data_IF_956941361463
#
_entry.id   IF_956941361463
#
_cell.length_a   1.000
_cell.length_b   1.000
_cell.length_c   1.000
_cell.angle_alpha   90.00
_cell.angle_beta   90.00
_cell.angle_gamma   90.00
#
_symmetry.space_group_name_H-M   'P 1'
#
loop_
_entity.id
_entity.type
_entity.pdbx_description
1 polymer ?
#
# COMPACT_ATOMS: atom_id res chain seq x y z
N UNK A 1 49.32 3.63 -15.66
CA UNK A 1 47.94 3.04 -15.23
C UNK A 1 47.32 3.95 -14.71
N UNK A 2 46.40 4.66 -15.65
CA UNK A 2 45.78 6.22 -15.67
C UNK A 2 44.68 6.13 -14.87
N UNK A 3 44.96 7.02 -13.73
CA UNK A 3 44.48 7.95 -12.64
C UNK A 3 42.58 8.51 -12.98
N UNK A 4 43.14 9.08 -14.35
CA UNK A 4 42.02 9.34 -14.77
C UNK A 4 40.79 8.83 -15.13
N UNK A 5 41.28 7.12 -15.58
CA UNK A 5 40.22 5.97 -15.75
C UNK A 5 39.53 5.55 -14.63
N UNK A 6 40.48 5.27 -13.42
CA UNK A 6 39.76 5.27 -11.96
C UNK A 6 38.83 6.50 -11.77
N UNK A 7 39.08 7.44 -12.07
CA UNK A 7 38.22 8.76 -11.26
C UNK A 7 36.67 8.48 -12.62
N UNK A 8 36.63 8.45 -13.70
CA UNK A 8 35.88 7.76 -14.44
C UNK A 8 35.08 6.68 -13.80
N UNK A 9 35.42 6.02 -13.41
CA UNK A 9 34.94 4.28 -13.24
C UNK A 9 34.46 4.45 -11.80
N UNK A 10 35.12 5.79 -10.55
CA UNK A 10 34.32 6.16 -9.36
C UNK A 10 33.16 6.55 -9.89
N UNK A 11 33.39 7.69 -10.42
CA UNK A 11 32.29 8.86 -11.51
C UNK A 11 31.13 7.87 -12.09
N UNK A 12 31.27 7.12 -12.62
CA UNK A 12 30.57 5.95 -12.79
C UNK A 12 29.22 5.37 -12.01
N UNK A 13 30.29 4.66 -11.23
CA UNK A 13 29.86 3.73 -9.71
C UNK A 13 29.33 4.61 -8.60
N UNK A 14 29.39 5.94 -8.49
CA UNK A 14 28.97 7.06 -8.35
C UNK A 14 27.42 7.83 -8.48
N UNK A 15 27.61 7.44 -9.91
CA UNK A 15 26.45 7.78 -10.90
C UNK A 15 25.45 6.74 -11.23
N UNK A 16 26.31 5.46 -11.27
CA UNK A 16 25.40 4.67 -11.08
C UNK A 16 24.05 4.66 -9.58
N UNK A 17 23.18 5.73 -9.53
CA UNK A 17 22.56 5.77 -8.56
C UNK A 17 22.39 4.38 -8.70
N UNK A 18 22.14 3.30 -7.43
CA UNK A 18 21.85 2.44 -7.24
C UNK A 18 19.97 2.67 -7.03
N UNK A 19 19.70 1.84 -7.97
CA UNK A 19 17.94 1.64 -7.93
C UNK A 19 17.92 1.36 -6.29
N UNK A 20 17.17 2.04 -5.98
CA UNK A 20 16.81 2.16 -4.96
C UNK A 20 15.66 1.66 -5.10
N UNK A 21 15.44 0.17 -4.78
CA UNK A 21 14.07 -0.58 -4.70
C UNK A 21 12.99 -0.03 -4.36
N UNK A 22 11.59 0.83 -4.79
CA UNK A 22 10.25 1.20 -4.59
C UNK A 22 10.14 1.02 -2.84
N UNK A 23 9.76 1.60 -1.77
CA UNK A 23 9.13 0.61 -0.74
C UNK A 23 7.88 0.51 -0.97
N UNK A 24 7.57 -0.91 -0.89
CA UNK A 24 5.77 -1.46 -1.15
C UNK A 24 5.37 -1.58 0.18
N UNK A 25 4.33 -0.79 0.51
CA UNK A 25 3.35 -0.69 1.69
C UNK A 25 2.04 -1.63 0.93
N UNK A 26 1.12 -2.48 1.68
CA UNK A 26 -0.12 -2.82 1.64
C UNK A 26 -0.80 -2.46 2.13
N UNK A 27 -2.14 -1.70 2.49
CA UNK A 27 -2.75 -1.21 3.18
C UNK A 27 -4.03 -2.48 2.80
N UNK A 28 -4.73 -3.00 3.92
CA UNK A 28 -5.60 -3.64 3.89
C UNK A 28 -6.48 -3.60 5.08
N UNK A 29 -7.59 -4.22 5.18
CA UNK A 29 -8.61 -4.73 6.56
C UNK A 29 -9.42 -5.54 6.39
N UNK A 30 -9.97 -6.38 7.53
CA UNK A 30 -10.75 -7.55 7.47
C UNK A 30 -12.27 -7.33 7.21
N UNK A 31 -12.55 -5.95 7.44
CA UNK A 31 -13.97 -5.42 7.06
C UNK A 31 -14.41 -4.45 6.10
N UNK A 32 -15.07 -4.33 4.70
CA UNK A 32 -15.05 -3.20 3.96
C UNK A 32 -15.71 -2.03 4.95
N UNK A 33 -15.57 -0.34 4.52
CA UNK A 33 -15.48 0.61 4.85
C UNK A 33 -15.53 1.18 6.32
N UNK A 34 -14.01 0.12 6.62
CA UNK A 34 -13.64 0.95 7.73
C UNK A 34 -12.75 2.29 7.56
N UNK A 35 -12.58 2.20 6.08
CA UNK A 35 -11.49 3.49 5.69
C UNK A 35 -10.41 3.02 5.09
N UNK A 36 -10.03 1.92 4.89
CA UNK A 36 -8.91 1.29 3.83
C UNK A 36 -8.38 2.29 2.79
N UNK A 37 -9.25 2.74 1.37
CA UNK A 37 -8.65 3.38 0.42
C UNK A 37 -8.74 4.56 1.06
N UNK A 38 -9.68 5.38 1.85
CA UNK A 38 -9.34 6.89 2.71
C UNK A 38 -7.85 6.64 2.69
N UNK A 39 -7.21 5.98 4.09
CA UNK A 39 -6.32 5.42 4.40
C UNK A 39 -4.94 5.72 3.44
N UNK A 40 -5.26 4.73 2.35
CA UNK A 40 -4.54 5.02 1.56
C UNK A 40 -4.51 5.69 0.32
N UNK A 41 -4.78 6.50 0.69
CA UNK A 41 -4.56 7.93 -0.41
C UNK A 41 -4.43 8.93 0.81
N UNK A 42 -4.64 9.26 1.86
CA UNK A 42 -4.34 10.04 2.51
C UNK A 42 -2.36 10.10 2.95
N UNK A 43 -2.47 8.86 3.08
CA UNK A 43 -0.85 8.42 3.35
C UNK A 43 0.00 8.85 2.39
N UNK A 44 -0.84 8.08 0.99
CA UNK A 44 0.21 8.79 -0.37
C UNK A 44 0.79 9.96 -0.21
N UNK A 45 -0.46 10.96 -0.21
CA UNK A 45 -0.24 12.40 -0.30
C UNK A 45 0.90 12.85 0.84
N UNK A 46 0.54 11.91 1.68
CA UNK A 46 1.63 12.51 3.38
C UNK A 46 2.86 12.34 2.75
N UNK A 47 3.07 11.30 2.24
CA UNK A 47 4.61 10.71 1.25
C UNK A 47 5.25 12.11 0.34
N UNK A 48 4.48 12.38 -0.35
CA UNK A 48 4.38 12.89 -1.24
C UNK A 48 4.73 14.25 -1.33
N UNK A 49 4.13 14.83 -0.32
CA UNK A 49 4.59 16.13 0.78
C UNK A 49 5.94 16.40 1.37
N UNK A 50 6.69 14.86 1.50
CA UNK A 50 7.58 14.85 2.64
C UNK A 50 8.99 14.51 1.16
N UNK A 51 8.65 14.92 -0.12
CA UNK A 51 8.93 14.46 -1.49
C UNK A 51 9.44 13.38 -2.02
N UNK A 52 8.71 12.59 -1.86
CA UNK A 52 8.86 11.00 -2.24
C UNK A 52 8.05 11.24 -3.65
N UNK A 53 8.60 10.11 -4.66
CA UNK A 53 7.33 9.65 -5.62
C UNK A 53 6.60 8.43 -5.25
N UNK A 54 5.32 8.91 -5.39
CA UNK A 54 4.07 8.14 -4.72
C UNK A 54 3.34 7.57 -6.17
N UNK A 55 3.19 6.36 -5.86
CA UNK A 55 1.77 5.60 -6.82
C UNK A 55 1.72 4.83 -6.01
N UNK A 56 -0.39 5.13 -6.52
CA UNK A 56 -0.62 3.85 -5.43
C UNK A 56 -1.52 2.83 -6.82
N UNK A 57 -1.37 1.37 -6.23
CA UNK A 57 -1.98 0.35 -6.91
C UNK A 57 -3.52 -0.17 -6.21
N UNK A 58 -4.12 0.78 -7.16
CA UNK A 58 -5.52 -0.43 -7.14
C UNK A 58 -5.90 -1.49 -6.95
N UNK A 59 -5.24 -2.50 -6.02
CA UNK A 59 -5.73 -3.78 -5.93
C UNK A 59 -6.80 -4.20 -5.44
N UNK A 60 -7.86 -3.39 -5.61
CA UNK A 60 -9.52 -4.11 -5.08
C UNK A 60 -9.97 -4.10 -6.30
N UNK A 61 -10.23 -5.44 -7.18
CA UNK A 61 -10.73 -5.97 -8.36
C UNK A 61 -12.17 -6.17 -8.59
N UNK A 62 -12.62 -5.51 -7.35
CA UNK A 62 -14.26 -5.24 -7.43
C UNK A 62 -14.30 -4.05 -7.96
N UNK A 63 -14.07 -2.63 -7.32
CA UNK A 63 -14.28 -1.38 -6.96
C UNK A 63 -13.09 -0.54 -6.74
N UNK A 64 -13.48 0.42 -7.84
CA UNK A 64 -12.71 1.54 -8.32
C UNK A 64 -12.41 2.05 -7.82
N UNK A 65 -11.86 2.13 -6.15
CA UNK A 65 -12.05 2.80 -5.12
C UNK A 65 -11.35 4.41 -5.19
N UNK A 66 -9.97 4.43 -5.67
CA UNK A 66 -9.39 5.43 -5.48
C UNK A 66 -9.35 6.42 -6.53
N UNK A 67 -9.59 5.89 -7.66
CA UNK A 67 -10.28 7.19 -8.95
C UNK A 67 -11.41 7.70 -8.34
N UNK A 68 -12.22 7.05 -7.36
CA UNK A 68 -13.48 7.94 -6.93
C UNK A 68 -13.34 8.55 -5.99
N UNK A 69 -11.86 8.31 -4.83
CA UNK A 69 -11.59 9.21 -3.97
C UNK A 69 -10.50 10.71 -4.57
N UNK A 70 -10.05 10.51 -5.41
CA UNK A 70 -9.35 11.40 -6.16
C UNK A 70 -10.45 12.42 -7.34
N UNK A 71 -11.82 11.99 -7.72
CA UNK A 71 -12.29 12.28 -8.48
C UNK A 71 -12.08 12.52 -9.74
N UNK A 72 -10.81 11.53 -10.35
CA UNK A 72 -10.29 10.97 -11.64
C UNK A 72 -10.31 10.24 -12.21
N UNK A 73 -11.30 9.98 -13.60
CA UNK A 73 -11.29 8.78 -14.79
C UNK A 73 -10.33 8.72 -15.06
N UNK A 74 -9.58 7.15 -14.98
CA UNK A 74 -8.31 6.59 -15.73
C UNK A 74 -8.61 6.91 -17.51
N UNK A 75 -7.56 7.10 -17.57
CA UNK A 75 -7.80 6.76 -19.57
C UNK A 75 -7.80 5.37 -19.77
N UNK A 76 -6.50 4.80 -19.28
CA UNK A 76 -5.82 3.30 -19.67
C UNK A 76 -5.73 2.95 -17.90
N UNK A 77 -6.03 0.98 -17.90
CA UNK A 77 -5.61 0.50 -16.39
C UNK A 77 -5.20 -0.98 -16.76
N UNK A 78 -5.28 -1.32 -15.95
CA UNK A 78 -3.64 -3.03 -16.17
C UNK A 78 -4.37 -3.73 -17.06
N UNK A 79 -5.32 -3.75 -17.60
CA UNK A 79 -6.30 -4.34 -18.54
C UNK A 79 -5.08 -4.08 -19.90
N UNK A 80 -5.28 -2.11 -20.02
CA UNK A 80 -4.87 -2.27 -21.03
C UNK A 80 -3.51 -2.21 -21.40
N UNK A 81 -2.30 -2.37 -20.22
CA UNK A 81 -1.36 -2.70 -20.28
C UNK A 81 -1.39 -3.75 -20.94
N UNK A 82 -1.65 -5.03 -20.15
CA UNK A 82 -1.03 -6.50 -20.76
C UNK A 82 -2.06 -6.42 -22.08
N UNK A 83 -3.34 -6.05 -22.38
CA UNK A 83 -4.16 -6.65 -23.66
C UNK A 83 -3.97 -5.90 -25.36
N UNK A 84 -3.68 -4.20 -24.45
CA UNK A 84 -3.85 -3.24 -25.78
C UNK A 84 -2.74 -2.80 -26.02
N UNK A 85 -1.22 -2.99 -25.42
CA UNK A 85 -0.23 -2.94 -26.09
C UNK A 85 0.53 -1.85 -25.20
N UNK A 86 -0.47 -0.42 -24.41
CA UNK A 86 0.03 0.13 -23.36
C UNK A 86 1.71 0.26 -23.05
N UNK A 87 1.87 1.11 -22.58
CA UNK A 87 3.10 0.80 -21.61
C UNK A 87 2.83 1.25 -19.99
N UNK A 88 3.64 0.93 -19.45
CA UNK A 88 3.36 1.74 -18.21
C UNK A 88 2.72 3.17 -17.53
N UNK A 89 3.88 3.89 -18.18
CA UNK A 89 3.74 5.10 -17.93
C UNK A 89 2.43 6.25 -18.62
N UNK A 90 2.00 5.18 -19.41
CA UNK A 90 0.61 5.09 -20.31
C UNK A 90 -0.52 4.96 -19.07
N UNK A 91 -0.71 3.88 -18.32
CA UNK A 91 -1.37 3.76 -17.43
C UNK A 91 -1.32 4.43 -15.86
N UNK A 92 -0.17 4.97 -15.59
CA UNK A 92 -0.33 5.73 -14.27
C UNK A 92 -0.76 6.96 -14.32
N UNK A 93 -2.24 6.96 -14.12
CA UNK A 93 -2.72 8.21 -13.99
C UNK A 93 -2.29 8.98 -13.53
N UNK A 94 -2.39 10.52 -13.73
CA UNK A 94 -1.91 11.78 -12.19
C UNK A 94 -3.01 11.98 -11.82
N UNK A 95 -2.64 12.02 -10.17
CA UNK A 95 -3.62 12.27 -9.10
C UNK A 95 -3.35 13.85 -8.24
N UNK A 96 -3.92 13.91 -7.30
CA UNK A 96 -3.77 15.30 -6.59
C UNK A 96 -2.39 15.48 -6.26
N UNK A 97 -1.21 16.73 -6.23
CA UNK A 97 -0.01 16.96 -5.56
C UNK A 97 0.70 15.77 -6.80
N UNK A 98 0.73 15.56 -7.57
CA UNK A 98 1.59 14.73 -8.09
C UNK A 98 1.95 13.08 -7.63
N UNK A 99 0.56 12.25 -6.80
CA UNK A 99 0.60 11.20 -6.33
C UNK A 99 -0.06 10.57 -7.76
N UNK A 100 0.54 9.11 -7.91
CA UNK A 100 0.08 8.48 -9.19
C UNK A 100 -1.13 7.37 -8.80
N UNK A 101 -1.60 7.30 -9.85
CA UNK A 101 -2.59 5.52 -9.61
C UNK A 101 -2.63 5.01 -10.66
N UNK A 102 -2.68 4.21 -10.30
CA UNK A 102 -2.78 3.01 -11.52
C UNK A 102 -4.48 2.00 -11.42
N UNK A 103 -5.11 2.10 -12.06
CA UNK A 103 -6.58 1.35 -11.88
C UNK A 103 -6.32 -0.09 -12.19
N UNK A 104 -6.89 -0.84 -11.31
CA UNK A 104 -7.42 -1.92 -11.71
C UNK A 104 -8.17 -2.53 -12.60
N UNK A 105 -9.25 -1.59 -12.95
CA UNK A 105 -10.70 -1.64 -14.17
C UNK A 105 -11.61 -2.84 -14.36
N UNK A 106 -12.53 -2.88 -14.62
CA UNK A 106 -13.22 -3.70 -15.13
C UNK A 106 -12.17 -5.23 -15.76
N UNK A 107 -11.11 -4.68 -16.22
CA UNK A 107 -10.45 -5.87 -17.20
C UNK A 107 -9.68 -6.92 -16.39
N UNK A 108 -9.51 -6.67 -15.36
CA UNK A 108 -9.13 -7.94 -14.00
C UNK A 108 -9.51 -9.23 -13.73
N UNK A 109 -10.98 -8.80 -14.28
CA UNK A 109 -11.38 -10.90 -14.42
C UNK A 109 -10.24 -11.05 -15.34
N UNK A 110 -10.03 -10.73 -16.58
CA UNK A 110 -8.98 -11.52 -17.42
C UNK A 110 -7.74 -11.34 -16.79
N UNK A 111 -7.47 -10.91 -15.91
CA UNK A 111 -5.92 -11.39 -15.33
C UNK A 111 -5.96 -12.11 -14.17
N UNK A 112 -6.94 -13.11 -13.51
CA UNK A 112 -7.05 -14.13 -13.09
C UNK A 112 -6.86 -15.63 -14.03
N UNK A 113 -6.82 -15.11 -14.95
CA UNK A 113 -6.78 -16.18 -16.09
C UNK A 113 -5.31 -16.07 -16.89
N UNK A 114 -4.71 -15.55 -16.17
CA UNK A 114 -3.55 -14.75 -17.15
C UNK A 114 -2.74 -16.60 -17.06
N UNK A 115 -2.03 -16.95 -18.98
CA UNK A 115 -0.99 -18.17 -18.42
C UNK A 115 0.19 -17.58 -17.98
N UNK A 116 1.72 -18.47 -17.65
CA UNK A 116 2.31 -18.18 -17.15
C UNK A 116 3.73 -17.31 -18.03
N UNK A 117 3.28 -17.06 -19.10
CA UNK A 117 3.91 -16.32 -19.83
C UNK A 117 3.69 -14.30 -20.21
N UNK A 118 2.10 -14.63 -19.72
CA UNK A 118 1.56 -13.46 -19.68
C UNK A 118 1.52 -12.74 -18.20
N UNK A 119 2.03 -13.58 -17.13
CA UNK A 119 2.21 -13.19 -15.64
C UNK A 119 3.76 -12.88 -16.01
N UNK A 120 4.28 -13.33 -16.90
CA UNK A 120 6.09 -13.21 -16.57
C UNK A 120 6.08 -11.23 -17.19
N UNK A 121 5.07 -11.20 -18.27
CA UNK A 121 5.31 -9.95 -19.10
C UNK A 121 4.80 -9.26 -18.35
N UNK A 122 3.78 -9.23 -17.19
CA UNK A 122 2.92 -8.12 -16.68
C UNK A 122 3.96 -8.31 -15.56
N UNK A 123 4.71 -9.09 -14.98
CA UNK A 123 5.97 -8.67 -13.45
C UNK A 123 6.84 -7.91 -14.02
N UNK A 124 7.11 -8.13 -15.35
CA UNK A 124 8.29 -7.79 -16.17
C UNK A 124 8.09 -5.64 -16.10
N UNK A 125 6.43 -5.72 -17.05
CA UNK A 125 6.39 -4.24 -17.26
C UNK A 125 6.32 -3.65 -15.66
N UNK A 126 5.68 -4.12 -14.84
CA UNK A 126 5.23 -3.74 -13.44
C UNK A 126 6.63 -3.14 -12.42
N UNK A 127 8.15 -4.16 -12.90
CA UNK A 127 8.99 -4.12 -12.09
C UNK A 127 9.65 -2.24 -12.59
N UNK A 128 9.49 -2.03 -13.75
CA UNK A 128 9.69 -0.38 -14.02
C UNK A 128 9.29 0.63 -12.73
N UNK A 129 7.82 0.41 -12.50
CA UNK A 129 7.74 0.98 -11.14
C UNK A 129 9.08 1.50 -10.35
N UNK A 130 9.89 0.25 -9.88
CA UNK A 130 10.97 0.99 -9.07
C UNK A 130 11.94 2.30 -9.54
N UNK A 131 12.13 2.36 -10.86
CA UNK A 131 12.43 4.11 -11.48
C UNK A 131 11.40 4.76 -11.04
N UNK A 132 10.22 4.75 -11.45
CA UNK A 132 9.04 5.34 -11.28
C UNK A 132 8.88 6.19 -9.68
N UNK A 133 8.85 5.46 -8.75
CA UNK A 133 8.39 5.40 -7.60
C UNK A 133 9.11 5.49 -6.53
N UNK A 134 9.37 5.95 -5.45
CA UNK A 134 9.96 5.83 -4.06
C UNK A 134 9.27 5.19 -3.23
N UNK A 135 7.72 5.13 -3.18
CA UNK A 135 6.66 4.64 -2.40
C UNK A 135 5.51 4.06 -2.93
N UNK A 136 5.74 2.65 -3.09
CA UNK A 136 4.22 2.16 -3.81
C UNK A 136 3.07 1.35 -2.89
N UNK A 137 1.64 2.10 -2.79
CA UNK A 137 0.47 1.70 -2.06
C UNK A 137 -0.05 0.79 -2.36
N UNK A 138 -0.34 -0.12 -2.09
CA UNK A 138 -1.45 -1.69 -2.72
C UNK A 138 -2.62 -1.10 -1.74
N UNK A 139 -3.75 -0.42 -2.56
CA UNK A 139 -5.06 -0.37 -2.00
C UNK A 139 -5.53 -1.63 -1.91
N UNK A 140 -5.57 -2.90 -0.97
CA UNK A 140 -6.36 -4.45 -1.14
C UNK A 140 -7.96 -4.32 -1.18
N UNK A 141 -8.46 -5.03 -1.92
CA UNK A 141 -9.65 -5.81 -1.32
C UNK A 141 -9.64 -5.86 0.11
N UNK A 142 -11.16 -5.48 0.77
CA UNK A 142 -11.32 -5.77 2.09
C UNK A 142 -11.16 -7.55 2.48
N UNK A 143 -11.55 -8.11 3.58
CA UNK A 143 -11.68 -9.63 4.27
C UNK A 143 -10.45 -10.31 3.67
N UNK A 144 -10.62 -11.77 3.43
CA UNK A 144 -10.00 -13.09 3.45
C UNK A 144 -9.29 -13.47 2.06
N UNK A 145 -10.08 -12.71 0.98
CA UNK A 145 -10.08 -13.67 -0.48
C UNK A 145 -8.69 -13.96 -0.41
N UNK A 146 -8.48 -14.95 -2.10
CA UNK A 146 -6.95 -15.72 -2.13
C UNK A 146 -6.59 -14.37 -2.72
N UNK A 147 -6.94 -13.56 -3.73
CA UNK A 147 -6.04 -12.37 -3.84
C UNK A 147 -5.73 -10.91 -3.04
N UNK A 148 -6.59 -11.02 -2.09
CA UNK A 148 -5.68 -10.09 -0.94
C UNK A 148 -4.60 -10.48 0.08
N UNK A 149 -4.83 -12.32 0.43
CA UNK A 149 -3.52 -13.11 1.16
C UNK A 149 -2.38 -12.89 0.25
N UNK A 150 -2.70 -13.21 -1.08
CA UNK A 150 -1.50 -12.77 -2.13
C UNK A 150 -0.92 -11.79 -2.06
N UNK A 151 -1.55 -10.51 -1.44
CA UNK A 151 -1.06 -9.73 -2.05
C UNK A 151 -0.12 -9.50 -0.64
N UNK A 152 -0.64 -9.72 0.35
CA UNK A 152 -0.61 -9.86 2.07
C UNK A 152 1.15 -10.33 2.39
N UNK A 153 0.87 -11.72 1.61
CA UNK A 153 2.15 -12.31 2.30
C UNK A 153 3.41 -11.97 0.69
N UNK A 154 3.19 -11.45 -0.05
CA UNK A 154 3.81 -10.71 -0.74
C UNK A 154 5.11 -9.08 -0.21
N UNK A 155 4.01 -8.75 0.54
CA UNK A 155 4.07 -7.22 0.95
C UNK A 155 5.57 -7.16 2.43
N UNK A 156 6.56 -6.78 2.14
CA UNK A 156 7.21 -6.57 2.88
C UNK A 156 6.94 -5.94 4.78
N UNK A 157 5.65 -4.85 4.28
CA UNK A 157 5.15 -3.87 5.29
C UNK A 157 3.59 -3.90 4.65
N UNK A 158 2.25 -4.40 5.74
CA UNK A 158 1.43 -4.27 5.88
C UNK A 158 0.35 -3.47 6.95
N UNK A 159 0.01 -2.76 6.26
CA UNK A 159 -1.23 -1.52 7.00
C UNK A 159 -2.52 -2.05 7.18
N UNK A 160 -2.69 -2.62 8.18
CA UNK A 160 -4.24 -3.19 8.64
C UNK A 160 -5.04 -2.22 9.00
N UNK A 161 -6.05 -1.63 8.83
CA UNK A 161 -7.00 -0.65 9.53
C UNK A 161 -8.41 -1.25 9.94
N UNK A 162 -8.70 -0.72 10.94
CA UNK A 162 -9.81 -1.53 11.37
C UNK A 162 -10.19 -0.22 12.79
N UNK A 163 -11.38 -0.71 13.00
CA UNK A 163 -12.38 0.09 14.08
C UNK A 163 -12.38 -0.05 14.95
N UNK A 164 -12.75 0.49 16.38
CA UNK A 164 -13.25 -0.52 17.68
C UNK A 164 -14.31 -0.73 17.50
N UNK A 165 -15.35 -1.11 16.40
CA UNK A 165 -16.52 -1.97 15.98
C UNK A 165 -15.91 -3.73 16.31
N UNK A 166 -16.90 -4.38 17.38
CA UNK A 166 -16.43 -5.63 17.48
C UNK A 166 -16.34 -6.51 16.65
N UNK A 167 -17.02 -6.37 15.41
CA UNK A 167 -17.19 -7.04 14.08
C UNK A 167 -15.79 -6.67 13.80
N UNK A 168 -15.88 -5.43 13.16
CA UNK A 168 -14.38 -4.83 12.85
C UNK A 168 -13.06 -5.75 13.42
N UNK A 169 -13.10 -5.55 14.53
CA UNK A 169 -11.86 -6.34 15.55
C UNK A 169 -11.95 -7.78 15.56
N UNK A 170 -12.89 -8.57 15.29
CA UNK A 170 -13.14 -9.92 14.77
C UNK A 170 -12.77 -10.30 13.21
N UNK A 171 -13.12 -9.48 12.30
CA UNK A 171 -12.78 -9.84 11.29
C UNK A 171 -11.16 -9.16 10.95
N UNK A 172 -10.82 -8.42 11.70
CA UNK A 172 -8.98 -8.11 11.32
C UNK A 172 -8.11 -9.50 11.92
N UNK A 173 -9.39 -9.82 13.33
CA UNK A 173 -8.09 -10.99 14.05
C UNK A 173 -8.75 -12.26 12.97
N UNK A 174 -9.54 -12.34 12.24
CA UNK A 174 -9.83 -13.41 11.16
C UNK A 174 -8.54 -13.12 10.22
N UNK A 175 -8.53 -11.89 9.49
CA UNK A 175 -7.49 -11.89 8.61
C UNK A 175 -6.57 -11.57 9.09
N UNK A 176 -5.70 -11.90 10.06
CA UNK A 176 -4.47 -12.03 10.88
C UNK A 176 -4.08 -13.57 10.82
N UNK A 177 -5.25 -14.43 11.52
CA UNK A 177 -4.88 -15.89 11.44
C UNK A 177 -5.39 -16.10 10.12
N UNK A 178 -5.78 -15.86 8.91
CA UNK A 178 -5.61 -17.02 7.63
C UNK A 178 -4.37 -16.16 7.19
N UNK A 179 -3.83 -14.75 7.54
CA UNK A 179 -2.24 -14.80 6.69
C UNK A 179 -1.19 -15.77 7.93
N UNK A 180 -1.12 -15.65 9.13
CA UNK A 180 -0.43 -16.64 10.12
C UNK A 180 -0.67 -18.32 9.47
N UNK A 181 -1.54 -18.88 9.01
CA UNK A 181 -1.70 -19.86 8.58
C UNK A 181 -1.31 -20.07 6.87
N UNK A 182 -1.27 -19.24 5.73
CA UNK A 182 -0.62 -19.12 4.50
C UNK A 182 0.52 -19.68 5.01
N UNK A 183 1.33 -20.77 4.30
CA UNK A 183 2.65 -21.34 3.82
C UNK A 183 3.78 -20.25 3.71
N UNK A 184 3.18 -19.10 2.68
CA UNK A 184 3.98 -18.69 2.27
C UNK A 184 4.24 -17.04 3.01
N UNK A 185 3.64 -17.26 4.23
CA UNK A 185 4.18 -16.20 5.36
C UNK A 185 4.88 -16.22 6.46
N UNK A 186 5.69 -15.47 6.39
CA UNK A 186 6.74 -15.32 7.09
C UNK A 186 7.01 -13.51 8.36
N UNK A 187 6.99 -13.93 9.55
CA UNK A 187 6.92 -12.47 9.98
C UNK A 187 8.17 -12.00 9.69
N UNK A 188 9.25 -12.72 9.50
CA UNK A 188 10.29 -11.90 9.31
C UNK A 188 10.68 -10.83 7.95
N UNK A 189 9.72 -11.35 7.10
CA UNK A 189 9.89 -10.98 5.59
C UNK A 189 8.49 -9.88 5.78
N UNK A 190 7.49 -10.10 6.58
CA UNK A 190 5.87 -9.18 6.40
C UNK A 190 5.29 -8.28 7.66
N UNK A 191 5.90 -7.10 7.82
CA UNK A 191 5.70 -6.47 8.97
C UNK A 191 4.49 -5.74 9.30
N UNK A 192 3.08 -6.26 9.77
CA UNK A 192 1.65 -5.94 10.10
C UNK A 192 2.01 -4.38 11.13
N UNK A 193 1.35 -3.71 10.74
CA UNK A 193 1.55 -2.77 11.05
C UNK A 193 -0.20 -2.26 11.05
N UNK A 194 -0.43 -1.85 12.43
CA UNK A 194 -2.37 -1.44 12.79
C UNK A 194 -2.21 0.52 13.02
N UNK A 195 -3.28 0.93 12.23
CA UNK A 195 -4.28 2.03 12.40
C UNK A 195 -5.42 1.95 13.04
N UNK A 196 -5.84 2.32 13.99
CA UNK A 196 -7.31 2.15 14.20
C UNK A 196 -7.92 3.80 14.13
N UNK A 197 -9.05 3.52 13.07
CA UNK A 197 -9.52 4.22 12.74
C UNK A 197 -10.68 4.79 13.21
N UNK A 198 -11.45 5.48 13.23
CA UNK A 198 -12.19 6.04 13.36
C UNK A 198 -12.97 6.39 15.07
N UNK A 199 -11.86 6.43 15.82
CA UNK A 199 -12.13 6.35 17.05
C UNK A 199 -12.58 7.25 17.85
N UNK A 200 -13.08 7.39 19.16
CA UNK A 200 -13.75 8.15 19.64
C UNK A 200 -13.19 9.32 20.32
N UNK A 201 -11.89 8.14 20.60
CA UNK A 201 -10.89 9.09 21.50
C UNK A 201 -9.44 8.07 21.09
N UNK A 202 -8.28 8.85 21.50
CA UNK A 202 -6.71 8.56 21.73
C UNK A 202 -6.55 7.18 22.00
N UNK A 203 -6.83 6.79 23.42
CA UNK A 203 -6.96 5.85 24.37
C UNK A 203 -7.46 4.29 23.58
N UNK A 204 -8.94 4.77 23.17
CA UNK A 204 -9.56 3.88 22.31
C UNK A 204 -8.76 2.95 21.47
N UNK A 205 -8.08 3.83 20.97
CA UNK A 205 -7.16 3.25 19.76
C UNK A 205 -6.13 2.62 20.22
N UNK A 206 -5.55 2.97 21.37
CA UNK A 206 -4.49 2.42 22.06
C UNK A 206 -4.95 0.91 22.71
N UNK A 207 -6.04 1.02 22.93
CA UNK A 207 -6.57 0.13 23.68
C UNK A 207 -7.20 -1.30 23.18
N UNK A 208 -7.83 -0.46 21.71
CA UNK A 208 -8.14 -1.87 20.61
C UNK A 208 -6.61 -2.62 19.90
N UNK A 209 -5.46 -1.38 20.01
CA UNK A 209 -4.17 -2.10 19.22
C UNK A 209 -3.46 -3.31 20.19
N UNK A 210 -3.54 -3.10 21.74
CA UNK A 210 -3.32 -3.38 22.85
C UNK A 210 -3.96 -5.12 23.14
N UNK A 211 -5.47 -4.85 22.58
CA UNK A 211 -5.66 -5.95 22.78
C UNK A 211 -5.91 -6.76 21.58
N UNK A 212 -5.52 -6.31 20.26
CA UNK A 212 -5.54 -7.08 19.17
C UNK A 212 -4.13 -8.14 18.97
N UNK A 213 -2.98 -6.84 19.44
CA UNK A 213 -1.99 -6.72 19.54
C UNK A 213 -1.48 -8.40 20.28
N UNK A 214 -2.07 -8.67 21.85
CA UNK A 214 -1.59 -9.80 22.55
C UNK A 214 -2.75 -11.15 22.30
N UNK A 215 -3.62 -10.75 21.65
CA UNK A 215 -4.20 -12.11 20.68
C UNK A 215 -3.31 -12.79 19.77
N UNK A 216 -3.00 -11.87 18.66
CA UNK A 216 -2.12 -12.02 17.39
C UNK A 216 -0.29 -12.71 18.07
N UNK A 217 0.11 -12.05 18.83
CA UNK A 217 1.03 -12.64 19.27
C UNK A 217 1.28 -13.36 19.72
N UNK A 218 0.30 -14.36 20.78
CA UNK A 218 -0.02 -15.24 21.63
C UNK A 218 -0.57 -16.35 20.76
N UNK A 219 -1.15 -15.87 19.84
CA UNK A 219 -1.89 -17.13 19.13
C UNK A 219 -1.63 -17.13 17.59
N UNK A 220 -1.01 -16.31 17.02
CA UNK A 220 -0.55 -16.41 15.78
C UNK A 220 1.12 -15.77 15.20
N UNK A 221 2.01 -16.07 16.25
CA UNK A 221 2.90 -15.65 16.15
C UNK A 221 3.19 -14.45 15.48
N UNK A 222 2.05 -13.50 15.11
CA UNK A 222 2.34 -12.22 14.64
C UNK A 222 2.40 -11.21 15.51
N UNK A 223 3.51 -10.30 15.65
CA UNK A 223 3.74 -8.96 16.56
C UNK A 223 3.09 -7.72 15.30
N UNK A 224 1.96 -7.13 16.04
CA UNK A 224 1.48 -6.18 15.40
C UNK A 224 2.42 -4.86 15.71
N UNK A 225 2.57 -3.58 14.60
CA UNK A 225 3.15 -2.47 15.04
C UNK A 225 2.17 -1.26 15.51
N UNK A 226 2.02 -0.52 16.25
CA UNK A 226 0.83 0.74 16.44
C UNK A 226 1.35 1.54 15.27
N UNK A 227 0.87 2.26 14.62
CA UNK A 227 1.41 3.32 14.06
C UNK A 227 0.03 4.38 13.99
N UNK A 228 -1.14 4.47 14.88
CA UNK A 228 -1.89 5.82 15.78
C UNK A 228 -3.44 5.42 15.73
N UNK A 229 -3.81 5.91 15.85
CA UNK A 229 -5.26 6.20 15.94
C UNK A 229 -5.84 7.60 14.44
N UNK A 230 -6.45 7.49 14.17
CA UNK A 230 -7.55 8.50 13.33
C UNK A 230 -9.02 8.53 14.11
N UNK A 231 -9.33 9.76 14.76
CA UNK A 231 -10.62 9.90 15.42
C UNK A 231 -11.62 9.93 14.28
N UNK A 232 -12.87 9.96 14.99
CA UNK A 232 -13.58 10.08 13.69
C UNK A 232 -13.49 12.02 13.92
N UNK A 233 -14.09 12.05 12.48
CA UNK A 233 -13.37 13.57 12.01
C UNK A 233 -14.92 13.58 10.53
N UNK A 234 -15.75 14.72 10.98
CA UNK A 234 -16.79 14.65 9.37
C UNK A 234 -15.97 15.50 8.75
N UNK A 235 -14.99 16.00 8.77
CA UNK A 235 -14.22 16.54 7.53
C UNK A 235 -13.77 15.15 6.36
N UNK A 236 -14.21 14.35 7.04
CA UNK A 236 -13.40 12.88 6.59
C UNK A 236 -14.51 12.50 5.39
N UNK A 237 -16.13 12.92 5.95
CA UNK A 237 -17.50 12.58 5.23
C UNK A 237 -17.27 13.13 4.35
N UNK A 238 -17.08 14.68 4.45
CA UNK A 238 -17.21 15.98 3.91
C UNK A 238 -16.80 16.12 2.70
N UNK A 239 -14.80 15.68 3.01
CA UNK A 239 -14.23 15.29 1.60
C UNK A 239 -14.68 14.45 0.41
N UNK A 240 -15.08 13.21 1.43
CA UNK A 240 -15.23 11.58 0.77
C UNK A 240 -16.77 12.02 -0.44
N UNK A 241 -17.60 13.02 0.12
CA UNK A 241 -18.70 13.56 -0.70
C UNK A 241 -18.24 14.25 -1.93
N UNK A 242 -17.20 14.75 -1.76
CA UNK A 242 -16.92 15.42 -3.06
C UNK A 242 -15.49 15.25 -3.67
N UNK A 243 -15.39 13.56 -3.37
CA UNK A 243 -14.58 13.09 -4.24
C UNK A 243 -12.86 13.78 -3.75
N UNK A 244 -12.41 14.32 -3.02
CA UNK A 244 -11.36 15.16 -2.64
C UNK A 244 -10.76 14.06 -1.40
N UNK A 245 -9.60 13.60 -0.79
CA UNK A 245 -9.30 13.77 0.05
C UNK A 245 -8.72 14.50 1.19
N UNK A 246 -9.15 14.22 2.52
CA UNK A 246 -9.08 15.18 3.56
C UNK A 246 -7.81 16.06 3.83
N UNK A 247 -7.29 15.47 3.72
CA UNK A 247 -5.47 16.08 3.13
C UNK A 247 -5.52 17.25 2.57
N UNK A 248 -6.21 16.74 1.89
CA UNK A 248 -6.11 17.82 0.43
C UNK A 248 -6.91 18.78 0.86
N UNK A 249 -7.92 18.53 1.02
CA UNK A 249 -9.48 19.67 1.14
C UNK A 249 -9.24 19.69 2.58
N UNK A 250 -9.27 19.56 3.69
CA UNK A 250 -8.98 20.00 5.33
C UNK A 250 -7.80 19.64 5.89
N UNK A 251 -6.36 20.39 5.06
CA UNK A 251 -5.04 20.08 6.10
C UNK A 251 -4.74 20.45 7.00
N UNK A 252 -6.16 21.23 7.64
CA UNK A 252 -5.55 21.43 8.96
C UNK A 252 -6.38 20.63 10.25
N UNK A 253 -6.68 19.98 9.09
CA UNK A 253 -8.11 19.10 9.86
C UNK A 253 -7.48 17.63 11.00
N UNK A 254 -8.31 17.54 12.70
CA UNK A 254 -7.19 16.27 13.23
C UNK A 254 -7.18 15.25 12.38
N UNK A 255 -8.12 15.04 11.35
CA UNK A 255 -7.60 13.57 10.62
C UNK A 255 -6.70 13.83 9.88
N UNK A 256 -6.13 14.50 9.17
CA UNK A 256 -5.13 15.15 8.42
C UNK A 256 -3.67 15.27 8.56
N UNK A 257 -3.43 15.71 10.05
CA UNK A 257 -2.51 15.88 11.01
C UNK A 257 -2.28 14.72 11.49
N UNK A 258 -3.18 13.48 11.42
CA UNK A 258 -3.38 12.45 11.96
C UNK A 258 -2.49 11.36 10.80
N UNK A 259 -2.46 11.42 9.95
CA UNK A 259 -2.21 10.54 8.44
C UNK A 259 -0.79 11.57 8.61
N UNK A 260 -0.80 12.91 8.83
CA UNK A 260 0.88 13.35 9.01
C UNK A 260 1.71 12.73 9.62
N UNK A 261 1.22 12.45 10.98
CA UNK A 261 2.06 11.87 12.21
C UNK A 261 2.39 10.40 11.55
N UNK A 262 1.30 9.62 11.35
CA UNK A 262 1.35 8.41 10.71
C UNK A 262 2.44 8.04 9.80
N UNK A 263 2.84 8.88 9.04
CA UNK A 263 4.02 9.19 7.84
C UNK A 263 5.50 9.10 8.36
N UNK A 264 5.59 10.33 9.04
CA UNK A 264 6.46 10.79 9.90
C UNK A 264 7.12 9.15 10.86
N UNK A 265 6.25 8.86 11.40
CA UNK A 265 6.40 7.18 12.01
C UNK A 265 6.98 6.49 10.92
N UNK A 266 6.35 6.25 10.10
CA UNK A 266 6.62 5.21 8.57
C UNK A 266 8.20 5.30 8.62
N UNK A 267 8.17 7.33 8.34
CA UNK A 267 9.60 7.59 7.80
C UNK A 267 10.97 7.21 8.89
N UNK A 268 10.30 7.59 10.09
CA UNK A 268 11.76 7.25 10.84
C UNK A 268 12.04 5.92 11.18
N UNK A 269 11.00 4.95 11.13
CA UNK A 269 11.08 3.53 11.18
C UNK A 269 12.14 2.51 10.22
N UNK A 270 12.20 3.65 8.83
CA UNK A 270 12.63 3.04 7.72
C UNK A 270 14.72 3.18 8.00
N UNK A 271 14.94 3.60 8.62
CA UNK A 271 16.47 3.87 8.86
C UNK A 271 16.51 2.81 9.39
N UNK A 272 16.48 1.21 10.38
CA UNK A 272 16.52 0.30 10.58
C UNK A 272 16.21 -0.88 10.08
N UNK A 273 15.38 -1.01 8.79
CA UNK A 273 14.73 -2.58 8.36
C UNK A 273 14.99 -2.17 6.64
N UNK A 274 16.13 -2.29 6.15
CA UNK A 274 16.53 -2.70 4.90
C UNK A 274 16.18 -4.02 4.03
N UNK A 275 14.67 -4.10 4.24
CA UNK A 275 14.40 -5.33 3.55
C UNK A 275 13.46 -4.94 2.22
N UNK A 276 13.71 -4.26 1.46
CA UNK A 276 12.89 -3.58 0.69
C UNK A 276 13.39 -4.82 -0.90
N UNK A 277 12.42 -5.71 -0.96
CA UNK A 277 12.53 -6.84 -2.07
C UNK A 277 12.56 -5.88 -3.33
N UNK A 278 12.13 -5.34 -3.46
CA UNK A 278 11.96 -4.37 -4.81
C UNK A 278 10.30 -4.85 -5.45
N UNK A 279 9.67 -4.15 -6.59
CA UNK A 279 8.51 -4.05 -7.09
C UNK A 279 8.69 -5.51 -7.40
N UNK A 280 9.74 -5.67 -8.65
CA UNK A 280 9.90 -6.95 -9.12
C UNK A 280 9.23 -8.28 -8.47
N UNK A 281 10.14 -8.17 -7.40
CA UNK A 281 10.21 -9.45 -6.54
C UNK A 281 8.51 -9.50 -5.54
N UNK A 282 8.13 -8.62 -5.33
CA UNK A 282 6.61 -8.49 -5.05
C UNK A 282 5.37 -8.88 -5.55
N UNK A 283 5.82 -7.85 -6.92
CA UNK A 283 4.55 -8.97 -8.20
C UNK A 283 5.15 -10.09 -8.35
N UNK A 284 6.51 -10.74 -8.53
CA UNK A 284 7.00 -11.65 -8.98
C UNK A 284 6.04 -12.95 -7.92
N UNK A 285 6.39 -12.60 -6.71
CA UNK A 285 5.51 -13.35 -5.21
C UNK A 285 4.19 -13.48 -5.64
N UNK A 286 3.18 -12.39 -6.30
CA UNK A 286 1.66 -12.37 -6.19
C UNK A 286 1.01 -13.21 -7.00
N UNK A 287 1.91 -13.28 -8.53
CA UNK A 287 1.73 -13.41 -10.10
C UNK A 287 2.18 -14.91 -9.92
N UNK A 288 3.02 -14.93 -9.66
CA UNK A 288 4.03 -16.17 -10.57
C UNK A 288 3.81 -17.65 -9.82
N UNK A 289 3.16 -17.38 -8.41
CA UNK A 289 3.00 -18.75 -7.68
C UNK A 289 2.03 -19.95 -8.02
N UNK A 290 1.47 -19.39 -8.88
CA UNK A 290 0.24 -20.37 -9.36
C UNK A 290 0.77 -21.60 -10.44
#
# INVERSE_FOLDING_TARGET
MDQAQNLRNIIKMQNQKMVQNARVISVTSGKGGVGKSNTSVNIALQFQRQGKRVIIFDADFGLANIEVMFGIIPKYNLGDLMFKGKELKEIITPGPEGVGFISGGSGIAKLVNLDKEQIKRLVGKLSELDELADVIIIDTGAGISSSVMEFLVASPETILVTTPEPASVTDSYALLKALSMNEDYSPEKCKVKLIANRVGKKEEGQNLYEKLSAVSSRFLNIELEYLGAIPFDNNITKAVMTQEPVSLKYPGSVSSKCYEDIVNILENKEISSHNNIGVRNFFKSVFLKK
#
